data_IF_300409483863
#
_entry.id   IF_300409483863
#
_cell.length_a   1.000
_cell.length_b   1.000
_cell.length_c   1.000
_cell.angle_alpha   90.00
_cell.angle_beta   90.00
_cell.angle_gamma   90.00
#
_symmetry.space_group_name_H-M   'P 1'
#
loop_
_entity.id
_entity.type
_entity.pdbx_description
1 polymer ?
#
# COMPACT_ATOMS: atom_id res chain seq x y z
N UNK A 1 -12.99 27.57 36.20
CA UNK A 1 -11.94 27.06 36.55
C UNK A 1 -12.10 27.74 38.20
N UNK A 2 -12.39 28.76 38.64
CA UNK A 2 -12.65 28.88 39.94
C UNK A 2 -13.68 28.18 40.80
N UNK A 3 -14.60 27.60 40.51
CA UNK A 3 -15.14 26.56 40.97
C UNK A 3 -14.76 25.17 41.20
N UNK A 4 -13.91 25.16 40.14
CA UNK A 4 -13.08 23.78 40.09
C UNK A 4 -12.12 23.51 41.36
N UNK A 5 -11.22 24.75 41.46
CA UNK A 5 -9.92 24.84 42.14
C UNK A 5 -10.57 25.17 43.67
N UNK A 6 -11.91 25.92 43.80
CA UNK A 6 -12.39 25.69 45.22
C UNK A 6 -12.82 24.38 45.61
N UNK A 7 -13.36 23.71 44.58
CA UNK A 7 -13.70 22.46 45.13
C UNK A 7 -12.58 21.17 45.66
N UNK A 8 -11.65 21.82 45.03
CA UNK A 8 -10.30 20.65 45.13
C UNK A 8 -9.27 21.30 45.82
N UNK A 9 -9.94 22.30 47.17
CA UNK A 9 -9.13 23.21 47.54
C UNK A 9 -7.80 23.78 47.41
N UNK A 10 -7.27 24.05 45.83
CA UNK A 10 -6.02 24.63 45.40
C UNK A 10 -6.29 26.26 45.36
N UNK A 11 -7.68 26.74 45.37
CA UNK A 11 -8.14 28.48 44.70
C UNK A 11 -6.72 28.62 45.31
N UNK A 12 -6.40 28.75 46.51
CA UNK A 12 -5.50 29.83 47.09
C UNK A 12 -3.70 29.61 47.05
N UNK A 13 -3.76 28.57 46.38
CA UNK A 13 -2.47 27.86 46.54
C UNK A 13 -2.29 28.43 44.79
N UNK A 14 -3.14 28.97 44.15
CA UNK A 14 -2.80 29.31 42.68
C UNK A 14 -3.26 30.56 42.26
N UNK A 15 -3.20 31.53 44.00
CA UNK A 15 -3.04 32.99 43.71
C UNK A 15 -4.50 33.17 43.49
N UNK A 16 -5.45 32.83 44.03
CA UNK A 16 -6.93 33.23 44.47
C UNK A 16 -7.83 33.52 43.39
N UNK A 17 -8.86 34.37 44.02
CA UNK A 17 -9.71 34.86 42.54
C UNK A 17 -9.04 36.05 42.33
N UNK A 18 -8.42 36.99 42.78
CA UNK A 18 -7.82 38.26 42.04
C UNK A 18 -7.00 38.15 41.04
N UNK A 19 -5.84 36.99 41.52
CA UNK A 19 -4.75 36.64 40.47
C UNK A 19 -5.12 35.99 39.10
N UNK A 20 -6.75 35.08 39.14
CA UNK A 20 -7.55 34.56 38.15
C UNK A 20 -8.10 35.23 37.49
N UNK A 21 -8.48 36.46 37.69
CA UNK A 21 -8.98 37.79 37.50
C UNK A 21 -8.03 38.59 36.52
N UNK A 22 -6.64 38.89 37.02
CA UNK A 22 -6.01 39.52 36.27
C UNK A 22 -5.81 38.85 35.39
N UNK A 23 -5.67 37.17 35.49
CA UNK A 23 -5.14 36.22 33.86
C UNK A 23 -6.17 36.30 33.23
N UNK A 24 -7.51 36.41 33.45
CA UNK A 24 -8.58 36.84 32.31
C UNK A 24 -8.89 37.90 31.56
N UNK A 25 -8.06 38.91 32.32
CA UNK A 25 -8.25 40.65 31.94
C UNK A 25 -7.06 40.96 30.93
N UNK A 26 -5.83 40.01 31.34
CA UNK A 26 -4.29 40.34 30.51
C UNK A 26 -4.47 39.51 29.40
N UNK A 27 -5.67 38.43 28.72
CA UNK A 27 -5.52 37.85 28.05
C UNK A 27 -6.11 38.52 26.71
N UNK A 28 -5.00 39.15 25.82
CA UNK A 28 -5.57 40.98 25.12
C UNK A 28 -6.84 40.40 23.90
N UNK A 29 -6.77 38.39 23.68
CA UNK A 29 -7.70 38.54 22.36
C UNK A 29 -8.00 36.93 22.11
N UNK A 30 -9.30 36.29 21.98
CA UNK A 30 -9.60 35.11 21.51
C UNK A 30 -8.75 34.82 20.36
N UNK A 31 -8.28 35.38 19.44
CA UNK A 31 -7.31 35.28 18.15
C UNK A 31 -6.36 34.52 18.41
N UNK A 32 -5.72 34.41 19.54
CA UNK A 32 -4.13 34.01 19.77
C UNK A 32 -5.16 32.67 20.98
N UNK A 33 -5.81 32.11 20.74
CA UNK A 33 -6.25 30.30 21.57
C UNK A 33 -5.42 29.34 21.27
N UNK A 34 -6.01 29.58 19.25
CA UNK A 34 -4.85 28.14 19.00
C UNK A 34 -3.68 28.54 19.20
N UNK A 35 -2.70 29.38 19.36
CA UNK A 35 -1.67 29.20 19.59
C UNK A 35 -0.92 29.15 20.96
N UNK A 36 -1.93 29.44 22.47
CA UNK A 36 -1.73 29.24 23.55
C UNK A 36 -2.42 27.47 23.45
N UNK A 37 -3.11 27.15 22.58
CA UNK A 37 -3.74 25.23 22.56
C UNK A 37 -2.41 24.60 22.30
N UNK A 38 -1.43 25.29 20.68
CA UNK A 38 -0.21 24.51 20.37
C UNK A 38 0.95 24.03 21.27
N UNK A 39 1.05 25.65 22.01
CA UNK A 39 2.57 25.65 23.39
C UNK A 39 1.88 24.75 24.76
N UNK A 40 0.42 24.70 24.84
CA UNK A 40 0.02 23.61 26.14
C UNK A 40 0.33 22.26 25.19
N UNK A 41 -0.26 21.64 24.34
CA UNK A 41 0.10 20.30 23.48
C UNK A 41 1.70 20.55 23.77
N UNK A 42 2.47 21.18 22.98
CA UNK A 42 3.88 20.95 22.88
C UNK A 42 4.50 20.25 24.70
N UNK A 43 3.96 21.06 25.23
CA UNK A 43 4.33 20.92 27.15
C UNK A 43 3.81 19.51 27.06
N UNK A 44 2.54 19.29 27.20
CA UNK A 44 1.88 18.19 27.21
C UNK A 44 2.80 16.55 26.87
N UNK A 45 3.25 16.68 25.96
CA UNK A 45 4.16 15.58 24.74
C UNK A 45 4.92 15.94 25.33
N UNK A 46 6.04 16.56 25.66
CA UNK A 46 6.94 16.98 26.84
C UNK A 46 7.11 15.92 27.71
N UNK A 47 6.19 16.48 28.67
CA UNK A 47 5.93 15.75 30.10
C UNK A 47 6.08 14.37 29.84
N UNK A 48 5.14 13.50 28.79
CA UNK A 48 4.56 12.36 28.13
C UNK A 48 5.37 11.85 27.70
N UNK A 49 6.24 12.25 27.38
CA UNK A 49 7.85 11.39 26.61
C UNK A 49 8.85 11.43 27.90
N UNK A 50 8.99 12.28 28.56
CA UNK A 50 9.98 12.18 30.26
C UNK A 50 9.16 11.33 30.80
N UNK A 51 8.06 11.11 30.80
CA UNK A 51 7.65 9.68 31.43
C UNK A 51 8.20 8.39 31.31
N UNK A 52 7.28 8.57 29.84
CA UNK A 52 7.68 7.25 29.33
C UNK A 52 9.15 6.92 29.34
N UNK A 53 10.46 8.19 28.95
CA UNK A 53 11.60 7.70 28.90
C UNK A 53 12.27 7.38 30.33
N UNK A 54 11.68 7.80 31.98
CA UNK A 54 11.19 7.43 32.85
C UNK A 54 11.19 5.76 33.34
N UNK A 55 10.23 5.76 33.01
CA UNK A 55 9.76 3.99 32.61
C UNK A 55 10.40 3.40 31.74
N UNK A 56 10.89 3.51 30.79
CA UNK A 56 11.89 2.75 30.41
C UNK A 56 13.15 2.35 30.72
N UNK A 57 13.55 3.48 31.67
CA UNK A 57 15.08 3.38 32.75
C UNK A 57 14.93 2.40 33.42
N UNK A 58 13.70 2.68 33.67
CA UNK A 58 13.36 1.41 35.43
C UNK A 58 13.01 0.16 34.44
N UNK A 59 12.48 0.13 33.17
CA UNK A 59 12.33 -1.03 32.15
C UNK A 59 13.56 -2.11 31.91
N UNK A 60 14.58 -1.00 31.85
CA UNK A 60 16.00 -1.27 31.15
C UNK A 60 16.91 -2.22 32.57
N UNK A 61 16.28 -1.69 34.16
CA UNK A 61 17.11 -2.18 35.06
C UNK A 61 16.34 -3.67 35.43
N UNK A 62 15.36 -3.92 35.00
CA UNK A 62 14.80 -5.33 34.79
C UNK A 62 14.49 -6.29 33.71
N UNK A 63 15.11 -5.48 32.39
CA UNK A 63 14.73 -6.20 31.38
C UNK A 63 15.75 -7.90 31.29
N UNK A 64 15.37 -8.92 30.90
CA UNK A 64 15.71 -10.45 30.92
C UNK A 64 16.78 -10.48 29.73
N UNK A 65 16.20 -9.57 28.74
CA UNK A 65 16.90 -9.30 27.04
C UNK A 65 16.72 -7.84 26.51
N UNK A 66 18.15 -7.51 25.34
CA UNK A 66 18.18 -6.68 24.81
C UNK A 66 17.12 -6.19 23.78
N UNK A 67 16.38 -7.98 23.37
CA UNK A 67 15.24 -7.67 22.63
C UNK A 67 13.94 -6.97 23.06
N UNK A 68 13.82 -7.36 24.42
CA UNK A 68 12.23 -7.21 25.32
C UNK A 68 12.35 -5.59 25.52
N UNK A 69 13.77 -4.53 25.57
CA UNK A 69 14.17 -3.47 25.57
C UNK A 69 13.81 -2.88 24.24
N UNK A 70 14.83 -3.29 23.32
CA UNK A 70 13.95 -2.25 21.92
C UNK A 70 12.70 -2.85 21.74
N UNK A 71 11.87 -3.96 21.77
CA UNK A 71 10.03 -3.89 21.56
C UNK A 71 9.47 -2.50 22.54
N UNK A 72 10.12 -2.50 23.61
CA UNK A 72 9.63 -1.58 24.46
C UNK A 72 9.96 0.21 23.52
N UNK A 73 11.19 0.09 23.61
CA UNK A 73 11.34 1.48 22.90
C UNK A 73 10.61 1.39 21.78
N UNK A 74 10.30 0.99 20.86
CA UNK A 74 9.59 0.59 19.79
C UNK A 74 7.81 1.24 20.14
N UNK A 75 7.70 0.60 20.99
CA UNK A 75 6.29 0.57 20.87
C UNK A 75 5.79 2.26 22.02
N UNK A 76 7.07 2.69 22.71
CA UNK A 76 6.68 4.15 23.39
C UNK A 76 7.35 5.12 21.89
N UNK A 77 8.18 4.86 21.08
CA UNK A 77 7.99 5.64 19.77
C UNK A 77 6.83 6.01 18.69
N UNK A 78 6.20 4.74 18.99
CA UNK A 78 5.17 4.68 18.58
C UNK A 78 3.66 5.39 18.95
N UNK A 79 3.59 5.31 20.21
CA UNK A 79 2.51 6.17 21.11
C UNK A 79 3.05 7.76 20.96
N UNK A 80 4.57 7.96 20.70
CA UNK A 80 4.53 9.45 20.83
C UNK A 80 4.32 10.21 19.38
N UNK A 81 4.37 9.33 18.31
CA UNK A 81 4.33 9.75 17.04
C UNK A 81 2.76 9.59 16.96
N UNK A 82 1.87 8.65 17.57
CA UNK A 82 0.22 8.73 17.13
C UNK A 82 -0.27 10.16 17.88
N UNK A 83 0.79 10.63 18.57
CA UNK A 83 0.31 11.47 19.49
C UNK A 83 0.61 12.99 18.63
N UNK A 84 1.94 13.22 18.54
CA UNK A 84 2.27 14.11 17.70
C UNK A 84 1.59 14.34 16.53
N UNK A 85 0.76 13.00 15.54
CA UNK A 85 0.25 13.43 14.63
C UNK A 85 -0.46 13.90 14.75
N UNK A 86 -1.23 14.80 13.78
CA UNK A 86 -2.11 15.92 13.32
C UNK A 86 -3.41 14.87 13.01
N UNK A 87 -4.32 14.83 14.37
CA UNK A 87 -5.64 14.50 14.29
C UNK A 87 -6.50 14.97 13.42
N UNK A 88 -6.48 14.06 12.04
CA UNK A 88 -7.95 14.63 10.99
C UNK A 88 -9.30 15.01 12.07
N UNK A 89 -9.51 16.12 12.38
CA UNK A 89 -10.64 16.61 12.52
C UNK A 89 -11.64 16.26 11.31
N UNK A 90 -12.86 16.70 11.72
CA UNK A 90 -14.16 16.83 10.24
C UNK A 90 -13.85 17.64 9.72
N UNK A 91 -13.81 17.16 8.52
CA UNK A 91 -13.66 18.23 6.86
C UNK A 91 -14.96 18.73 6.95
N UNK A 92 -15.44 19.95 6.74
CA UNK A 92 -16.66 20.50 6.12
C UNK A 92 -17.16 20.21 5.10
N UNK A 93 -18.09 19.54 4.74
CA UNK A 93 -18.52 19.21 3.50
C UNK A 93 -18.58 20.47 2.33
N UNK A 94 -18.54 21.29 2.83
CA UNK A 94 -18.37 22.67 1.90
C UNK A 94 -16.74 22.87 1.06
N UNK A 95 -15.76 22.42 2.01
CA UNK A 95 -14.13 22.46 1.95
C UNK A 95 -14.19 21.00 1.37
N UNK A 96 -14.88 19.65 1.51
CA UNK A 96 -14.37 18.64 0.33
C UNK A 96 -15.43 18.34 -0.78
N UNK A 97 -15.94 19.67 -1.06
CA UNK A 97 -16.77 19.86 -2.13
C UNK A 97 -15.78 20.38 -3.38
N UNK A 98 -15.57 21.78 -2.91
CA UNK A 98 -14.27 22.32 -3.69
C UNK A 98 -13.04 21.59 -3.71
N UNK A 99 -12.71 20.56 -2.99
CA UNK A 99 -11.21 19.67 -3.37
C UNK A 99 -12.03 18.96 -4.18
N UNK A 100 -13.10 18.29 -4.62
CA UNK A 100 -13.34 17.34 -5.39
C UNK A 100 -13.91 17.96 -6.85
N UNK A 101 -14.35 18.69 -7.04
CA UNK A 101 -14.63 20.13 -7.75
C UNK A 101 -13.19 20.37 -8.89
N UNK A 102 -12.31 20.74 -8.11
CA UNK A 102 -10.90 21.52 -8.56
C UNK A 102 -10.21 19.97 -8.78
N UNK A 103 -10.55 18.66 -8.10
CA UNK A 103 -9.96 17.46 -8.67
C UNK A 103 -10.46 16.95 -10.21
N UNK A 104 -11.77 17.45 -10.13
CA UNK A 104 -12.70 16.99 -11.18
C UNK A 104 -12.06 17.70 -13.04
N UNK A 105 -12.32 18.92 -12.40
CA UNK A 105 -11.78 20.15 -13.28
C UNK A 105 -10.00 19.83 -13.74
N UNK A 106 -8.54 19.52 -12.83
CA UNK A 106 -7.97 19.35 -12.98
C UNK A 106 -8.03 17.63 -14.06
N UNK A 107 -8.98 16.55 -13.94
CA UNK A 107 -8.88 15.61 -15.02
C UNK A 107 -9.50 15.78 -16.33
N UNK A 108 -10.53 17.03 -16.45
CA UNK A 108 -11.23 17.23 -17.28
C UNK A 108 -10.27 18.73 -17.96
N UNK A 109 -9.25 18.89 -17.96
CA UNK A 109 -8.01 19.37 -18.89
C UNK A 109 -7.36 18.86 -19.10
N UNK A 110 -6.90 17.78 -18.72
CA UNK A 110 -5.64 16.56 -19.17
C UNK A 110 -6.24 15.68 -19.82
N UNK A 111 -6.21 15.73 -21.08
CA UNK A 111 -6.91 14.57 -22.42
C UNK A 111 -6.11 13.55 -22.41
N UNK A 112 -4.94 13.72 -22.60
CA UNK A 112 -3.77 12.80 -22.34
C UNK A 112 -3.63 11.84 -21.41
N UNK A 113 -4.56 12.06 -20.24
CA UNK A 113 -4.96 11.31 -19.20
C UNK A 113 -5.10 9.74 -19.52
N UNK A 114 -5.80 9.28 -20.33
CA UNK A 114 -6.05 7.98 -21.16
C UNK A 114 -7.35 7.30 -20.05
N UNK A 115 -7.92 8.64 -19.38
CA UNK A 115 -9.17 8.29 -17.92
C UNK A 115 -7.96 7.41 -16.54
N UNK A 116 -6.83 7.72 -16.60
CA UNK A 116 -6.17 6.62 -15.87
C UNK A 116 -5.95 7.77 -14.69
N UNK A 117 -6.47 8.32 -13.43
CA UNK A 117 -6.46 8.73 -12.66
C UNK A 117 -5.23 8.23 -11.37
N UNK A 118 -4.79 7.15 -11.38
CA UNK A 118 -4.03 6.20 -10.37
C UNK A 118 -2.92 6.63 -10.76
N UNK A 119 -1.90 5.47 -10.34
CA UNK A 119 -0.45 4.78 -10.78
C UNK A 119 -0.90 3.61 -11.82
N UNK A 120 -0.69 3.61 -13.10
CA UNK A 120 -0.57 3.14 -14.21
C UNK A 120 0.19 1.47 -13.44
N UNK A 121 -0.96 0.30 -13.82
CA UNK A 121 -0.15 -0.69 -13.99
C UNK A 121 0.78 -1.07 -14.96
N UNK A 122 0.82 -0.23 -16.23
CA UNK A 122 1.28 -0.43 -17.49
C UNK A 122 1.15 -1.07 -18.50
N UNK A 123 -0.52 -1.79 -18.14
CA UNK A 123 -0.92 -3.29 -19.00
C UNK A 123 -2.25 -1.99 -19.48
N UNK A 124 -2.38 -0.98 -20.26
CA UNK A 124 -3.41 -0.51 -20.98
C UNK A 124 -4.59 -0.84 -20.86
N UNK A 125 -5.02 -1.89 -21.41
CA UNK A 125 -6.70 -2.86 -21.01
C UNK A 125 -6.70 -2.90 -19.33
N UNK A 126 -6.09 -3.02 -18.38
CA UNK A 126 -5.75 -3.33 -16.62
C UNK A 126 -5.88 -1.68 -16.43
N UNK A 127 -5.71 -0.95 -16.80
CA UNK A 127 -5.74 0.46 -16.59
C UNK A 127 -7.05 1.09 -16.82
N UNK A 128 -7.32 0.94 -17.87
CA UNK A 128 -8.80 1.20 -18.52
C UNK A 128 -10.03 0.94 -17.65
N UNK A 129 -10.26 -0.84 -17.10
CA UNK A 129 -10.79 -1.22 -16.13
C UNK A 129 -10.59 -0.49 -14.45
N UNK A 130 -9.21 -0.44 -14.19
CA UNK A 130 -8.97 -0.06 -12.96
C UNK A 130 -9.04 1.43 -12.68
N UNK A 131 -8.75 2.55 -13.74
CA UNK A 131 -8.32 3.52 -13.80
C UNK A 131 -7.20 3.88 -13.23
N UNK A 132 -6.32 3.20 -13.60
CA UNK A 132 -5.16 2.85 -12.54
C UNK A 132 -5.16 2.43 -11.08
N UNK A 133 -4.53 2.04 -9.85
CA UNK A 133 -3.92 2.27 -8.61
C UNK A 133 -4.49 3.39 -7.98
N UNK A 134 -5.28 3.40 -7.31
CA UNK A 134 -5.75 4.65 -6.78
C UNK A 134 -4.81 5.00 -5.18
N UNK A 135 -4.39 5.94 -4.76
CA UNK A 135 -3.64 6.19 -3.54
C UNK A 135 -4.73 5.94 -2.59
N UNK A 136 -4.42 5.30 -1.37
CA UNK A 136 -5.02 4.69 0.02
C UNK A 136 -5.45 3.76 -0.25
N UNK A 137 -5.64 2.74 -1.58
CA UNK A 137 -6.34 1.93 -1.92
C UNK A 137 -5.51 0.49 -1.32
N UNK A 138 -6.04 -0.42 -1.13
CA UNK A 138 -5.22 -1.74 -0.59
C UNK A 138 -5.99 -2.23 -1.92
N UNK A 139 -4.73 -2.95 -2.63
CA UNK A 139 -5.01 -4.23 -3.92
C UNK A 139 -4.75 -5.36 -3.43
N UNK A 140 -5.36 -6.51 -3.32
CA UNK A 140 -4.83 -7.70 -3.16
C UNK A 140 -4.77 -8.62 -4.50
N UNK A 141 -3.43 -8.86 -4.89
CA UNK A 141 -3.52 -9.75 -6.12
C UNK A 141 -3.13 -11.12 -5.37
N UNK A 142 -3.34 -11.97 -5.71
CA UNK A 142 -4.09 -13.48 -5.51
C UNK A 142 -3.97 -14.61 -6.75
N UNK A 143 -3.36 -15.57 -6.03
CA UNK A 143 -2.82 -16.80 -7.10
C UNK A 143 -2.45 -17.98 -6.38
N UNK A 144 -2.47 -19.56 -6.93
CA UNK A 144 -2.08 -20.14 -6.58
C UNK A 144 -0.14 -20.10 -7.11
N UNK A 145 0.15 -21.21 -6.02
CA UNK A 145 1.79 -20.88 -6.20
C UNK A 145 2.64 -20.95 -8.02
N UNK A 146 3.38 -20.82 -8.60
CA UNK A 146 3.71 -20.92 -10.44
C UNK A 146 2.98 -20.52 -10.78
N UNK A 147 1.62 -19.75 -10.48
CA UNK A 147 0.82 -18.78 -11.50
C UNK A 147 1.43 -17.74 -12.31
N UNK A 148 2.41 -17.04 -11.47
CA UNK A 148 3.33 -15.64 -11.43
C UNK A 148 2.97 -14.95 -10.91
N UNK A 149 2.22 -14.80 -9.63
CA UNK A 149 2.21 -13.94 -8.73
C UNK A 149 3.15 -12.75 -8.46
N UNK A 150 4.03 -13.14 -8.32
CA UNK A 150 5.32 -12.29 -8.01
C UNK A 150 5.87 -11.77 -9.17
N UNK A 151 6.17 -12.49 -10.08
CA UNK A 151 6.72 -11.74 -11.24
C UNK A 151 5.55 -10.42 -12.03
N UNK A 152 4.23 -10.89 -11.53
CA UNK A 152 3.21 -9.95 -11.80
C UNK A 152 3.39 -8.31 -11.11
N UNK A 153 3.74 -8.59 -9.88
CA UNK A 153 4.19 -7.49 -8.87
C UNK A 153 5.64 -6.89 -9.62
N UNK A 154 6.35 -8.02 -9.82
CA UNK A 154 7.76 -7.12 -10.33
C UNK A 154 7.70 -6.31 -11.40
N UNK A 155 6.79 -6.98 -12.31
CA UNK A 155 6.54 -5.97 -13.96
C UNK A 155 5.68 -4.92 -13.64
N UNK A 156 4.91 -4.69 -12.86
CA UNK A 156 4.07 -3.70 -12.02
C UNK A 156 5.29 -2.35 -11.43
N UNK A 157 6.31 -2.88 -10.27
CA UNK A 157 6.98 -2.25 -9.95
C UNK A 157 8.01 -1.69 -10.84
N UNK A 158 8.43 -2.55 -12.20
CA UNK A 158 9.03 -2.51 -13.28
C UNK A 158 9.20 -0.97 -14.17
N UNK A 159 7.22 -1.04 -14.25
CA UNK A 159 6.79 -0.01 -15.20
C UNK A 159 6.35 1.15 -14.21
N UNK A 160 5.75 1.42 -12.87
CA UNK A 160 5.87 2.02 -12.03
C UNK A 160 7.39 2.88 -12.00
N UNK A 161 8.41 1.96 -12.19
CA UNK A 161 9.78 2.80 -12.06
C UNK A 161 10.41 3.09 -13.26
N UNK A 162 10.03 3.18 -14.35
CA UNK A 162 10.02 3.30 -16.04
C UNK A 162 9.33 4.77 -16.12
N UNK A 163 8.27 5.57 -15.26
CA UNK A 163 7.45 5.99 -14.95
C UNK A 163 8.19 6.99 -14.29
N UNK A 164 9.24 6.92 -13.64
CA UNK A 164 10.46 7.89 -12.22
C UNK A 164 9.07 7.49 -11.11
N UNK A 165 8.45 7.23 -10.77
CA UNK A 165 8.03 6.67 -9.88
C UNK A 165 8.58 5.77 -8.60
N UNK A 166 8.42 5.85 -7.35
CA UNK A 166 9.33 5.71 -6.18
C UNK A 166 8.56 4.77 -5.77
N UNK A 167 8.84 3.49 -5.86
CA UNK A 167 8.69 1.60 -5.24
C UNK A 167 8.92 1.31 -4.19
N UNK A 168 8.49 0.80 -3.12
CA UNK A 168 9.14 0.17 -1.62
C UNK A 168 8.44 -1.34 -2.30
N UNK A 169 9.32 -2.21 -2.00
CA UNK A 169 8.82 -3.54 -2.38
C UNK A 169 9.84 -4.36 -1.05
N UNK A 170 8.39 -5.13 -0.48
CA UNK A 170 9.02 -6.27 0.83
C UNK A 170 9.05 -7.44 0.23
N UNK A 171 9.33 -8.01 -0.11
CA UNK A 171 9.95 -9.35 -0.39
C UNK A 171 10.41 -10.57 0.97
N UNK A 172 9.34 -11.08 1.19
CA UNK A 172 9.60 -11.92 2.49
C UNK A 172 9.49 -13.22 2.35
N UNK A 173 9.54 -13.52 0.70
CA UNK A 173 9.50 -14.94 0.38
C UNK A 173 11.57 -15.39 -0.42
N UNK A 174 11.38 -14.05 -0.71
CA UNK A 174 12.64 -14.35 -1.85
C UNK A 174 13.69 -13.50 -1.56
N UNK A 175 15.19 -13.36 -1.51
CA UNK A 175 16.09 -12.15 -1.47
C UNK A 175 16.19 -11.26 -2.32
N UNK A 176 16.49 -10.08 -2.21
CA UNK A 176 16.38 -8.90 -3.64
C UNK A 176 17.67 -9.43 -4.56
N UNK A 177 18.10 -10.44 -4.42
CA UNK A 177 19.26 -11.06 -5.81
C UNK A 177 18.18 -11.62 -6.79
N UNK A 178 17.60 -12.18 -6.23
CA UNK A 178 17.00 -13.18 -6.89
C UNK A 178 15.16 -12.37 -7.66
N UNK A 179 15.39 -11.40 -7.36
CA UNK A 179 14.22 -10.20 -7.80
C UNK A 179 14.91 -9.43 -8.66
N UNK A 180 16.34 -9.06 -8.32
CA UNK A 180 16.35 -8.03 -9.77
C UNK A 180 16.90 -9.22 -10.54
N UNK A 181 17.49 -10.21 -10.07
CA UNK A 181 17.67 -11.03 -11.61
C UNK A 181 16.05 -11.75 -12.21
N UNK A 182 15.07 -11.51 -11.77
CA UNK A 182 14.24 -11.83 -12.71
C UNK A 182 13.81 -10.17 -13.37
N UNK A 183 13.91 -9.14 -12.65
CA UNK A 183 13.52 -7.74 -13.29
C UNK A 183 14.58 -8.04 -14.65
N UNK A 184 15.87 -8.26 -14.48
CA UNK A 184 16.99 -7.71 -15.20
C UNK A 184 16.31 -9.09 -16.55
N UNK A 185 16.08 -10.28 -16.02
CA UNK A 185 15.29 -11.28 -16.92
C UNK A 185 14.16 -10.71 -17.75
N UNK A 186 13.69 -10.02 -17.50
CA UNK A 186 12.07 -9.35 -17.77
C UNK A 186 12.49 -7.99 -18.72
N UNK A 187 13.54 -7.24 -18.27
CA UNK A 187 14.06 -6.08 -19.21
C UNK A 187 14.68 -6.37 -20.20
N UNK A 188 15.53 -7.41 -19.96
CA UNK A 188 16.59 -7.79 -21.35
C UNK A 188 15.85 -8.85 -22.44
N UNK A 189 14.83 -8.85 -21.70
CA UNK A 189 14.18 -10.36 -22.47
C UNK A 189 15.70 -11.77 -22.54
N UNK A 190 16.38 -11.65 -21.58
CA UNK A 190 16.56 -12.82 -21.47
C UNK A 190 16.21 -14.23 -20.72
N UNK A 191 16.53 -15.30 -20.96
CA UNK A 191 16.06 -16.51 -20.67
C UNK A 191 16.44 -16.94 -18.76
N UNK A 192 15.58 -16.88 -18.16
CA UNK A 192 15.92 -17.08 -16.74
C UNK A 192 16.29 -17.83 -16.50
N UNK A 193 16.79 -19.34 -17.27
CA UNK A 193 16.96 -20.56 -16.95
C UNK A 193 18.90 -20.00 -16.82
N UNK A 194 19.34 -19.67 -18.60
CA UNK A 194 20.01 -19.28 -18.51
C UNK A 194 20.94 -18.18 -17.63
N UNK A 195 20.21 -17.32 -17.53
CA UNK A 195 20.36 -16.01 -16.31
C UNK A 195 20.91 -17.00 -14.87
N UNK A 196 20.22 -17.94 -14.66
CA UNK A 196 20.66 -18.68 -13.24
C UNK A 196 21.83 -19.47 -13.85
N UNK A 197 22.13 -20.07 -14.29
CA UNK A 197 23.45 -21.37 -14.91
C UNK A 197 24.17 -20.27 -15.17
N UNK A 198 24.61 -18.64 -15.70
CA UNK A 198 25.76 -17.67 -16.24
C UNK A 198 25.92 -18.27 -17.46
N UNK A 199 25.13 -19.38 -17.87
CA UNK A 199 25.23 -19.83 -19.52
C UNK A 199 25.04 -18.40 -20.61
N UNK A 200 25.48 -17.64 -20.29
CA UNK A 200 24.90 -16.56 -21.34
C UNK A 200 25.78 -16.12 -22.67
N UNK A 201 24.68 -15.67 -23.49
CA UNK A 201 25.42 -16.11 -25.12
C UNK A 201 26.28 -14.49 -25.29
N UNK A 202 27.00 -14.14 -26.18
CA UNK A 202 27.56 -12.71 -26.68
C UNK A 202 26.34 -11.76 -26.19
N UNK A 203 25.15 -12.40 -27.16
CA UNK A 203 24.04 -11.22 -27.45
C UNK A 203 23.61 -10.95 -26.32
N UNK A 204 23.26 -11.79 -25.24
CA UNK A 204 22.87 -11.77 -23.86
C UNK A 204 23.30 -10.84 -23.14
N UNK A 205 24.68 -10.01 -23.13
CA UNK A 205 25.81 -9.28 -22.79
C UNK A 205 25.41 -8.42 -23.17
N UNK A 206 25.76 -7.94 -24.33
CA UNK A 206 24.90 -6.74 -24.92
C UNK A 206 23.53 -6.22 -24.80
N UNK A 207 22.62 -7.27 -24.49
CA UNK A 207 21.17 -6.87 -24.31
C UNK A 207 21.20 -6.51 -22.79
N UNK A 208 22.11 -7.50 -21.49
CA UNK A 208 22.04 -6.86 -20.46
C UNK A 208 22.42 -6.06 -19.63
N UNK A 209 23.71 -5.26 -20.33
CA UNK A 209 24.40 -3.64 -20.37
C UNK A 209 23.61 -2.59 -20.49
N UNK A 210 22.69 -2.87 -21.02
CA UNK A 210 21.60 -1.08 -21.11
C UNK A 210 20.39 -1.92 -20.26
N UNK A 211 20.07 -2.96 -20.09
CA UNK A 211 19.19 -3.44 -18.67
C UNK A 211 19.77 -3.18 -17.34
N UNK A 212 20.75 -3.44 -16.63
CA UNK A 212 21.45 -3.14 -15.92
C UNK A 212 21.11 -1.51 -15.61
N UNK A 213 21.86 -0.66 -16.30
CA UNK A 213 21.91 0.68 -16.35
C UNK A 213 20.11 1.43 -16.42
N UNK A 214 19.36 0.92 -17.19
CA UNK A 214 18.05 1.47 -17.00
C UNK A 214 17.24 1.21 -15.80
N UNK A 215 17.37 -0.03 -15.44
CA UNK A 215 17.19 -1.00 -13.89
C UNK A 215 17.56 -0.39 -12.47
N UNK A 216 19.10 0.22 -12.75
CA UNK A 216 19.98 1.17 -11.64
C UNK A 216 19.29 2.52 -11.52
N UNK A 217 18.75 3.13 -12.79
CA UNK A 217 18.08 4.35 -12.26
C UNK A 217 16.76 4.49 -11.74
N UNK A 218 16.11 2.97 -11.99
CA UNK A 218 14.78 3.77 -11.22
C UNK A 218 14.65 3.20 -9.83
N UNK A 219 13.71 4.48 -9.05
CA UNK A 219 13.60 4.25 -7.86
C UNK A 219 13.01 3.64 -6.92
N UNK A 220 13.61 2.15 -7.33
CA UNK A 220 12.78 1.19 -6.79
C UNK A 220 13.46 0.50 -5.82
N UNK A 221 12.91 0.59 -3.91
CA UNK A 221 13.76 0.17 -2.79
C UNK A 221 13.17 -1.11 -2.43
N UNK A 222 14.38 -2.06 -2.20
CA UNK A 222 13.64 -3.50 -1.77
C UNK A 222 14.06 -4.07 -0.51
N UNK A 223 13.58 -4.29 0.15
CA UNK A 223 13.29 -4.78 1.88
C UNK A 223 13.38 -6.08 1.50
N UNK A 224 14.57 -7.46 1.44
CA UNK A 224 14.27 -8.33 2.08
C UNK A 224 13.67 -9.52 3.25
N UNK A 225 14.05 -8.53 4.37
CA UNK A 225 14.06 -8.51 5.90
C UNK A 225 13.08 -9.79 5.80
N UNK A 226 13.65 -10.84 6.33
CA UNK A 226 12.24 -12.47 6.29
C UNK A 226 11.56 -12.27 7.90
N UNK A 227 11.91 -11.83 8.99
CA UNK A 227 10.92 -10.80 10.08
C UNK A 227 10.39 -9.59 9.81
N UNK A 228 9.12 -9.18 9.20
CA UNK A 228 9.14 -7.88 9.38
C UNK A 228 7.51 -7.99 10.01
N UNK A 229 7.69 -6.55 10.54
CA UNK A 229 6.10 -6.23 11.27
C UNK A 229 5.32 -5.15 10.14
N UNK A 230 4.24 -5.19 10.57
CA UNK A 230 3.47 -3.71 10.03
C UNK A 230 3.38 -2.45 10.71
N UNK A 231 4.17 -2.67 12.06
CA UNK A 231 4.93 -1.09 12.54
C UNK A 231 6.36 -0.62 11.93
N UNK A 232 6.64 -1.81 11.26
CA UNK A 232 8.28 -1.62 10.49
C UNK A 232 8.12 -1.47 9.12
N UNK A 233 7.42 -2.00 8.61
CA UNK A 233 6.84 -1.46 7.01
C UNK A 233 6.06 -0.22 7.51
N UNK A 234 5.26 -0.05 8.32
CA UNK A 234 5.11 2.00 8.48
C UNK A 234 5.68 2.85 8.26
N UNK A 235 7.11 2.54 9.24
CA UNK A 235 7.77 3.36 9.62
C UNK A 235 8.77 3.76 8.39
N UNK A 236 9.40 2.27 7.95
CA UNK A 236 10.44 2.36 6.92
C UNK A 236 9.34 3.17 5.52
N UNK A 237 8.31 3.27 5.26
CA UNK A 237 7.58 3.56 4.45
C UNK A 237 7.75 5.33 4.54
N UNK A 238 7.52 5.58 5.51
CA UNK A 238 7.20 7.35 6.13
C UNK A 238 8.68 7.44 6.01
N UNK A 239 9.49 6.96 6.46
CA UNK A 239 11.26 7.62 5.42
C UNK A 239 11.65 7.36 4.74
N UNK A 240 11.02 6.19 3.65
CA UNK A 240 11.36 6.40 2.06
C UNK A 240 10.81 7.44 1.45
N UNK A 241 9.19 7.60 2.22
CA UNK A 241 8.41 8.93 1.66
C UNK A 241 8.96 10.43 1.90
N UNK A 242 9.65 10.28 3.01
CA UNK A 242 10.07 12.05 3.24
C UNK A 242 11.07 11.68 2.43
N UNK A 243 12.25 10.86 2.29
CA UNK A 243 13.83 11.03 1.96
C UNK A 243 13.33 11.22 0.47
N UNK A 244 12.99 10.37 -0.14
CA UNK A 244 12.46 10.10 -1.58
C UNK A 244 11.30 10.39 -2.27
N UNK A 245 10.69 10.20 -1.57
CA UNK A 245 8.83 10.12 -2.16
C UNK A 245 8.46 8.86 -1.81
N UNK A 246 7.37 8.44 -2.34
CA UNK A 246 6.80 7.43 -2.22
C UNK A 246 5.53 7.27 -3.22
N UNK A 247 5.17 6.17 -3.94
CA UNK A 247 4.26 6.06 -5.47
C UNK A 247 3.58 4.59 -5.43
N UNK A 248 4.32 3.55 -4.57
CA UNK A 248 3.75 2.68 -4.59
C UNK A 248 4.58 1.63 -3.58
N UNK A 249 3.30 0.57 -2.96
CA UNK A 249 3.87 -0.28 -1.44
C UNK A 249 4.13 -1.52 -2.48
N UNK A 250 4.73 -2.41 -2.23
CA UNK A 250 4.24 -4.05 -2.90
C UNK A 250 4.91 -4.70 -1.56
N UNK A 251 4.04 -5.60 -1.20
CA UNK A 251 4.69 -6.75 -0.24
C UNK A 251 4.21 -8.33 -0.94
N UNK A 252 5.35 -8.94 -0.99
CA UNK A 252 5.30 -10.49 -1.26
C UNK A 252 5.57 -11.33 -0.41
N UNK A 253 4.76 -11.95 0.57
CA UNK A 253 3.33 -12.06 0.51
C UNK A 253 2.57 -11.80 1.66
N UNK A 254 1.87 -11.56 2.16
CA UNK A 254 0.92 -10.51 3.26
C UNK A 254 0.82 -11.71 4.37
N UNK A 255 0.97 -13.11 4.37
CA UNK A 255 1.13 -14.61 5.21
C UNK A 255 1.95 -14.49 5.63
N UNK A 256 3.32 -13.73 5.47
CA UNK A 256 4.29 -13.89 5.79
C UNK A 256 4.83 -12.66 7.39
N UNK A 257 3.65 -11.50 6.95
CA UNK A 257 3.96 -10.61 7.67
C UNK A 257 3.94 -11.17 8.99
N UNK A 258 4.74 -10.50 10.02
CA UNK A 258 4.41 -10.92 11.26
C UNK A 258 3.82 -10.31 12.29
N UNK A 259 2.91 -10.73 13.02
CA UNK A 259 2.15 -10.31 13.72
C UNK A 259 2.32 -9.44 15.09
N UNK A 260 3.47 -9.24 15.52
CA UNK A 260 3.84 -8.83 16.31
C UNK A 260 4.10 -8.92 17.38
N UNK A 261 4.36 -8.74 18.83
CA UNK A 261 4.65 -9.20 20.05
C UNK A 261 3.36 -10.44 20.43
N UNK A 262 2.24 -10.58 20.22
CA UNK A 262 1.01 -11.26 20.46
C UNK A 262 0.89 -12.38 19.07
N UNK A 263 1.36 -13.03 19.63
CA UNK A 263 1.19 -14.42 18.68
C UNK A 263 0.01 -15.10 19.37
N UNK A 264 -1.53 -15.00 18.35
CA UNK A 264 -2.64 -15.30 18.23
C UNK A 264 -2.52 -16.93 18.09
N UNK A 265 -3.44 -17.60 18.89
CA UNK A 265 -3.48 -18.59 18.55
C UNK A 265 -4.50 -19.17 16.87
N UNK A 266 -4.85 -17.87 16.23
CA UNK A 266 -5.94 -17.89 15.45
C UNK A 266 -5.73 -17.45 14.51
N UNK A 267 -5.05 -17.82 13.28
CA UNK A 267 -4.24 -17.39 11.91
C UNK A 267 -5.14 -16.39 11.20
N UNK A 268 -6.47 -16.79 10.97
CA UNK A 268 -7.20 -15.90 10.69
C UNK A 268 -7.59 -14.43 11.30
N UNK A 269 -7.33 -14.44 12.39
CA UNK A 269 -7.29 -13.05 12.97
C UNK A 269 -5.92 -12.46 13.12
N UNK A 270 -4.89 -13.08 12.92
CA UNK A 270 -3.57 -12.42 12.88
C UNK A 270 -3.97 -11.94 10.94
N UNK A 271 -4.50 -12.43 10.06
CA UNK A 271 -4.34 -12.00 8.63
C UNK A 271 -5.42 -10.92 8.79
N UNK A 272 -6.20 -11.19 9.20
CA UNK A 272 -7.11 -10.04 9.20
C UNK A 272 -6.51 -8.05 10.09
N UNK A 273 -5.97 -8.87 11.17
CA UNK A 273 -5.09 -7.80 11.87
C UNK A 273 -3.90 -6.67 10.71
N UNK A 274 -3.49 -7.99 9.84
CA UNK A 274 -2.43 -7.41 9.24
C UNK A 274 -3.08 -6.61 7.75
N UNK A 275 -4.28 -7.35 7.55
CA UNK A 275 -4.85 -7.02 6.34
C UNK A 275 -5.60 -5.23 6.54
N UNK A 276 -5.90 -4.76 7.61
CA UNK A 276 -6.44 -3.53 8.21
C UNK A 276 -5.17 -3.17 8.38
N UNK A 277 -4.05 -3.34 8.84
CA UNK A 277 -3.02 -2.42 9.30
C UNK A 277 -2.69 -1.73 7.98
N UNK A 278 -2.60 -2.57 6.82
CA UNK A 278 -2.23 -2.43 5.55
C UNK A 278 -2.98 -1.62 4.44
N UNK A 279 -4.21 -1.98 5.07
CA UNK A 279 -5.19 -0.73 4.88
C UNK A 279 -4.76 0.91 5.42
N UNK A 280 -4.44 0.56 6.40
CA UNK A 280 -4.83 2.14 7.23
C UNK A 280 -3.28 2.70 6.60
N UNK A 281 -2.35 1.84 6.39
CA UNK A 281 -1.09 2.45 5.65
C UNK A 281 -1.15 3.07 4.22
N UNK A 282 -1.89 2.49 3.64
CA UNK A 282 -2.49 2.79 2.50
C UNK A 282 -3.13 4.37 2.29
N UNK A 283 -3.68 4.75 3.94
CA UNK A 283 -4.82 5.39 3.69
C UNK A 283 -3.84 6.74 4.09
N UNK A 284 -2.85 6.08 5.34
CA UNK A 284 -2.21 7.36 5.89
C UNK A 284 -0.80 7.72 4.99
N UNK A 285 -0.65 6.80 3.96
CA UNK A 285 0.61 7.37 3.20
C UNK A 285 0.12 7.80 1.78
N UNK A 286 -1.43 7.75 2.12
CA UNK A 286 -1.74 8.44 0.56
C UNK A 286 -1.61 7.98 -0.90
N UNK A 287 -0.58 6.54 -0.35
CA UNK A 287 0.01 5.66 -1.49
C UNK A 287 -0.96 4.35 -1.76
N UNK A 288 -1.03 3.65 -3.31
CA UNK A 288 -1.39 2.43 -3.28
C UNK A 288 -0.67 1.10 -2.52
N UNK A 289 -1.35 0.31 -2.06
CA UNK A 289 -0.46 -0.82 -1.45
C UNK A 289 -0.58 -1.67 -1.97
N UNK A 290 0.00 -2.48 -2.67
CA UNK A 290 -0.32 -3.96 -3.49
C UNK A 290 0.29 -5.29 -2.28
N UNK A 291 -0.72 -5.89 -1.92
CA UNK A 291 -0.81 -7.08 -1.23
C UNK A 291 -0.62 -8.59 -2.03
N UNK A 292 0.09 -9.07 -1.91
CA UNK A 292 0.50 -10.53 -2.71
C UNK A 292 -0.32 -11.76 -1.96
N UNK A 293 -1.14 -12.19 -1.84
CA UNK A 293 -1.79 -13.66 -1.10
C UNK A 293 -2.27 -14.89 -1.81
N UNK A 294 -1.97 -15.73 -1.13
CA UNK A 294 -1.94 -17.05 -1.61
C UNK A 294 -3.24 -17.56 -1.51
N UNK A 295 -3.95 -18.21 -2.56
CA UNK A 295 -5.16 -18.77 -2.67
C UNK A 295 -5.22 -20.24 -2.10
N UNK A 296 -6.45 -20.45 -1.26
CA UNK A 296 -6.37 -22.09 -1.05
C UNK A 296 -6.39 -22.94 -1.69
N UNK A 297 -6.03 -24.27 -1.31
CA UNK A 297 -6.21 -25.41 -1.99
C UNK A 297 -7.11 -25.74 -2.90
N UNK A 298 -8.53 -25.49 -2.04
CA UNK A 298 -9.89 -25.96 -2.59
C UNK A 298 -10.20 -25.30 -4.08
N UNK A 299 -9.47 -24.25 -4.25
CA UNK A 299 -9.62 -23.76 -6.11
C UNK A 299 -9.43 -24.72 -7.07
N UNK A 300 -8.49 -25.76 -6.67
CA UNK A 300 -8.07 -26.79 -7.29
C UNK A 300 -8.88 -28.36 -7.41
N UNK A 301 -9.85 -28.10 -6.85
CA UNK A 301 -10.46 -29.47 -6.24
C UNK A 301 -12.18 -28.95 -7.31
N UNK A 302 -12.05 -27.75 -7.78
CA UNK A 302 -13.25 -27.35 -8.65
C UNK A 302 -13.11 -27.76 -9.82
N UNK A 303 -14.50 -27.81 -10.70
CA UNK A 303 -14.66 -28.16 -12.19
C UNK A 303 -13.86 -26.80 -12.49
N UNK A 304 -14.49 -25.72 -12.45
CA UNK A 304 -13.67 -24.73 -12.94
C UNK A 304 -13.18 -23.91 -11.88
N UNK A 305 -12.01 -24.17 -12.43
CA UNK A 305 -10.69 -23.66 -11.68
C UNK A 305 -10.13 -22.11 -11.33
N UNK A 306 -10.87 -21.05 -12.40
CA UNK A 306 -11.21 -20.20 -11.85
C UNK A 306 -10.88 -19.19 -10.31
N UNK A 307 -10.38 -18.58 -9.81
CA UNK A 307 -10.67 -17.82 -8.94
C UNK A 307 -12.11 -16.86 -8.26
N UNK A 308 -12.42 -17.90 -7.21
CA UNK A 308 -13.55 -16.50 -6.52
C UNK A 308 -13.11 -16.23 -5.28
N UNK A 309 -14.22 -15.00 -4.79
CA UNK A 309 -13.42 -14.48 -3.68
C UNK A 309 -13.54 -15.33 -2.08
N UNK A 310 -14.40 -16.69 -2.47
CA UNK A 310 -14.17 -17.75 -1.22
C UNK A 310 -12.73 -18.35 -1.35
N UNK A 311 -12.01 -17.84 -2.11
CA UNK A 311 -10.77 -18.94 -2.38
C UNK A 311 -9.79 -18.18 -0.98
N UNK A 312 -10.35 -17.24 -0.85
CA UNK A 312 -9.42 -16.23 -0.09
C UNK A 312 -9.83 -16.41 1.20
N UNK A 313 -10.36 -17.66 1.92
CA UNK A 313 -10.77 -18.40 2.73
C UNK A 313 -10.09 -18.16 4.42
N UNK A 314 -9.03 -18.07 4.14
CA UNK A 314 -8.65 -18.30 5.60
C UNK A 314 -8.57 -15.95 6.14
N UNK A 315 -9.27 -15.89 5.65
CA UNK A 315 -8.85 -14.39 5.12
C UNK A 315 -9.92 -13.62 4.75
N UNK A 316 -11.36 -13.97 5.01
CA UNK A 316 -12.83 -13.23 4.98
C UNK A 316 -12.70 -11.63 5.13
N UNK A 317 -11.59 -11.35 5.66
CA UNK A 317 -11.37 -10.06 5.96
C UNK A 317 -10.55 -9.24 5.21
N UNK A 318 -9.84 -10.12 4.73
CA UNK A 318 -8.76 -9.54 3.38
C UNK A 318 -9.70 -9.05 2.30
N UNK A 319 -11.21 -10.12 2.17
CA UNK A 319 -12.04 -9.29 1.08
C UNK A 319 -12.58 -7.67 1.65
N UNK A 320 -12.96 -7.84 2.35
CA UNK A 320 -13.55 -6.64 3.36
C UNK A 320 -12.87 -5.32 3.25
N UNK A 321 -11.52 -5.73 3.74
CA UNK A 321 -10.66 -4.24 3.90
C UNK A 321 -9.89 -4.04 2.35
N UNK A 322 -10.20 -4.48 1.41
CA UNK A 322 -9.83 -4.77 0.15
C UNK A 322 -10.21 -3.70 -0.82
N UNK A 323 -9.88 -2.89 -1.57
CA UNK A 323 -10.63 -2.19 -2.25
C UNK A 323 -10.86 -2.62 -3.92
N UNK A 324 -9.36 -3.24 -4.13
CA UNK A 324 -9.57 -3.88 -5.00
C UNK A 324 -8.87 -5.75 -5.22
N UNK A 325 -9.77 -6.62 -5.61
CA UNK A 325 -9.32 -8.14 -5.66
C UNK A 325 -9.24 -8.40 -6.97
N UNK A 326 -7.76 -8.75 -7.08
CA UNK A 326 -7.11 -9.14 -8.28
C UNK A 326 -6.85 -10.44 -8.38
N UNK A 327 -7.73 -11.82 -9.13
CA UNK A 327 -6.73 -12.71 -9.20
C UNK A 327 -6.21 -13.02 -10.83
N UNK A 328 -5.13 -14.18 -10.28
CA UNK A 328 -4.45 -14.43 -11.36
C UNK A 328 -4.68 -15.81 -11.66
N UNK A 329 -5.08 -16.23 -13.19
CA UNK A 329 -5.55 -17.81 -13.21
C UNK A 329 -4.97 -17.91 -15.05
N UNK A 330 -4.23 -18.92 -14.94
CA UNK A 330 -3.70 -19.77 -16.22
C UNK A 330 -4.34 -20.99 -16.49
N UNK A 331 -4.80 -20.85 -17.86
CA UNK A 331 -5.57 -22.03 -18.44
C UNK A 331 -4.40 -23.50 -18.05
N UNK A 332 -3.34 -22.82 -19.21
CA UNK A 332 -2.55 -23.52 -19.23
C UNK A 332 -1.44 -24.38 -18.27
N UNK A 333 -1.92 -23.84 -16.83
CA UNK A 333 -1.24 -24.44 -15.44
C UNK A 333 -2.03 -25.54 -15.41
N UNK A 334 -3.27 -25.59 -16.00
CA UNK A 334 -4.19 -26.60 -15.18
C UNK A 334 -4.31 -27.69 -15.87
N UNK A 335 -4.48 -27.01 -17.41
CA UNK A 335 -4.50 -28.11 -18.43
C UNK A 335 -3.35 -27.81 -19.89
N UNK A 336 -2.66 -28.48 -19.68
CA UNK A 336 -1.87 -28.91 -20.93
C UNK A 336 -1.90 -28.51 -22.37
N UNK A 337 -3.38 -29.36 -22.79
CA UNK A 337 -4.23 -29.24 -23.99
C UNK A 337 -4.57 -27.83 -24.23
N UNK A 338 -4.72 -26.74 -23.29
CA UNK A 338 -5.52 -25.47 -23.40
C UNK A 338 -5.20 -24.80 -24.62
N UNK A 339 -5.78 -24.34 -25.57
CA UNK A 339 -5.38 -23.76 -26.37
C UNK A 339 -4.64 -22.12 -25.75
N UNK A 340 -5.35 -21.92 -24.78
CA UNK A 340 -4.59 -20.47 -24.56
C UNK A 340 -3.39 -20.59 -23.54
N UNK A 341 -2.87 -20.98 -24.57
CA UNK A 341 -0.92 -21.00 -23.78
C UNK A 341 -0.51 -19.37 -23.78
N UNK A 342 0.08 -19.32 -22.60
CA UNK A 342 0.89 -18.67 -22.32
C UNK A 342 0.02 -17.23 -21.88
N UNK A 343 -1.20 -17.41 -21.83
CA UNK A 343 -2.39 -16.56 -21.30
C UNK A 343 -2.61 -16.58 -20.33
N UNK A 344 -2.74 -15.32 -19.34
CA UNK A 344 -2.93 -14.99 -17.86
C UNK A 344 -3.70 -14.52 -18.31
N UNK A 345 -4.98 -14.46 -17.33
CA UNK A 345 -6.46 -13.51 -16.85
C UNK A 345 -6.17 -12.98 -16.04
N UNK A 346 -6.50 -11.59 -15.48
CA UNK A 346 -6.10 -10.82 -14.48
C UNK A 346 -7.94 -10.37 -14.34
N UNK A 347 -8.33 -11.28 -13.40
CA UNK A 347 -9.67 -11.37 -12.96
C UNK A 347 -10.06 -10.33 -11.74
N UNK A 348 -10.55 -9.10 -12.38
CA UNK A 348 -10.95 -8.48 -11.22
C UNK A 348 -12.07 -8.69 -10.50
N UNK A 349 -12.15 -9.60 -9.40
CA UNK A 349 -13.37 -9.95 -8.61
C UNK A 349 -14.24 -8.77 -7.44
N UNK A 350 -13.48 -7.49 -7.28
CA UNK A 350 -13.91 -6.96 -6.51
C UNK A 350 -12.96 -5.46 -6.66
N UNK A 351 -14.18 -4.32 -6.87
CA UNK A 351 -13.53 -2.94 -7.31
C UNK A 351 -14.47 -2.33 -6.22
N UNK A 352 -14.07 -1.35 -5.68
CA UNK A 352 -15.05 -0.59 -5.06
C UNK A 352 -15.31 0.76 -5.69
N UNK A 353 -14.64 1.36 -6.61
CA UNK A 353 -14.61 2.39 -7.33
C UNK A 353 -15.02 1.94 -8.41
N UNK A 354 -15.08 0.97 -8.97
CA UNK A 354 -15.32 0.80 -10.73
C UNK A 354 -15.85 -0.79 -10.78
N UNK A 355 -15.93 -0.84 -12.01
CA UNK A 355 -16.38 -2.15 -12.72
C UNK A 355 -15.74 -3.67 -12.37
N UNK A 356 -16.15 -4.64 -12.18
CA UNK A 356 -15.13 -5.66 -12.49
C UNK A 356 -15.39 -6.29 -13.21
N UNK A 357 -14.30 -7.31 -14.27
CA UNK A 357 -14.48 -7.74 -14.93
C UNK A 357 -12.66 -8.28 -15.10
N UNK A 358 -12.38 -9.13 -16.61
CA UNK A 358 -11.33 -9.76 -16.81
C UNK A 358 -10.50 -9.56 -18.00
N UNK A 359 -8.93 -8.75 -17.97
CA UNK A 359 -7.99 -8.64 -18.77
C UNK A 359 -7.19 -10.27 -18.98
N UNK A 360 -6.88 -10.23 -19.99
CA UNK A 360 -6.21 -10.88 -20.44
C UNK A 360 -4.80 -10.38 -21.36
N UNK A 361 -3.29 -11.11 -20.41
CA UNK A 361 -1.93 -10.93 -20.28
C UNK A 361 -1.26 -11.96 -21.11
N UNK A 362 -0.33 -11.46 -21.95
CA UNK A 362 0.23 -12.75 -22.18
C UNK A 362 1.59 -13.04 -20.96
N UNK A 363 2.08 -14.21 -20.66
CA UNK A 363 2.87 -14.57 -19.84
C UNK A 363 4.44 -15.44 -20.40
N UNK A 364 5.28 -14.14 -20.61
CA UNK A 364 6.90 -14.72 -21.33
C UNK A 364 7.60 -15.23 -20.19
N UNK A 365 7.20 -17.10 -19.34
CA UNK A 365 7.52 -17.36 -18.46
C UNK A 365 8.88 -17.59 -18.79
N UNK A 366 9.44 -17.67 -19.73
CA UNK A 366 11.25 -17.69 -19.87
C UNK A 366 11.39 -16.48 -19.39
N UNK A 367 11.02 -15.16 -19.56
CA UNK A 367 12.04 -14.40 -19.03
C UNK A 367 10.85 -13.63 -17.88
N UNK A 368 9.77 -13.92 -17.57
CA UNK A 368 9.62 -13.52 -16.12
C UNK A 368 8.66 -12.34 -16.47
N UNK A 369 8.36 -12.22 -17.61
CA UNK A 369 7.29 -10.59 -18.66
C UNK A 369 6.33 -11.48 -18.74
N UNK A 370 5.29 -9.98 -18.14
CA UNK A 370 3.91 -9.67 -18.94
C UNK A 370 4.15 -8.49 -19.65
N UNK A 371 2.84 -8.79 -20.70
CA UNK A 371 2.78 -7.98 -21.92
C UNK A 371 1.44 -8.59 -21.98
N UNK A 372 1.31 -7.20 -23.14
CA UNK A 372 -0.66 -6.74 -23.04
C UNK A 372 -0.73 -7.50 -24.27
N UNK A 373 -1.93 -8.11 -24.31
CA UNK A 373 -2.68 -9.19 -25.60
C UNK A 373 -2.75 -7.93 -26.55
N UNK A 374 -1.84 -7.92 -27.57
CA UNK A 374 -2.54 -7.23 -29.02
C UNK A 374 -3.79 -7.91 -29.13
N UNK A 375 -5.04 -6.90 -29.15
CA UNK A 375 -6.49 -7.25 -29.96
C UNK A 375 -6.01 -6.41 -31.31
N UNK A 376 -5.90 -7.42 -32.63
CA UNK A 376 -6.01 -6.58 -33.59
C UNK A 376 -7.42 -5.46 -33.88
N UNK A 377 -7.14 -4.91 -34.39
CA UNK A 377 -8.07 -3.66 -34.29
C UNK A 377 -9.74 -3.94 -34.30
N UNK A 378 -9.93 -4.43 -33.46
CA UNK A 378 -11.99 -4.92 -33.86
C UNK A 378 -12.18 -3.05 -33.61
N UNK A 379 -13.00 -2.93 -34.65
CA UNK A 379 -14.51 -1.54 -34.36
C UNK A 379 -14.25 -0.76 -33.19
N UNK A 380 -14.28 0.45 -32.99
CA UNK A 380 -14.43 1.70 -32.42
C UNK A 380 -16.14 0.85 -31.80
N UNK A 381 -16.34 1.02 -30.80
CA UNK A 381 -17.66 0.15 -29.84
C UNK A 381 -18.46 1.23 -30.53
N UNK A 382 -20.19 0.76 -30.89
CA UNK A 382 -20.60 2.06 -31.80
C UNK A 382 -21.03 3.27 -30.57
N UNK A 383 -20.66 4.13 -31.17
CA UNK A 383 -21.01 5.82 -30.29
C UNK A 383 -22.54 5.52 -30.33
N UNK A 384 -22.83 5.35 -29.02
CA UNK A 384 -24.12 5.69 -28.46
C UNK A 384 -24.31 6.97 -28.58
N UNK A 385 -25.47 7.33 -29.73
CA UNK A 385 -25.90 8.22 -30.07
C UNK A 385 -26.64 9.00 -28.61
N UNK A 386 -26.62 10.15 -28.69
CA UNK A 386 -27.58 10.50 -27.18
C UNK A 386 -28.74 10.83 -27.92
N UNK A 387 -29.62 9.68 -26.56
CA UNK A 387 -31.15 9.69 -27.01
C UNK A 387 -31.64 11.47 -27.12
N UNK A 388 -32.61 11.73 -28.06
CA UNK A 388 -32.57 12.68 -28.36
C UNK A 388 -33.75 13.30 -27.98
N UNK A 389 -34.73 12.67 -26.73
CA UNK A 389 -35.21 12.28 -25.92
C UNK A 389 -35.35 13.13 -24.76
N UNK A 390 -33.79 13.29 -24.03
CA UNK A 390 -33.26 14.14 -22.88
C UNK A 390 -32.90 15.25 -23.09
N UNK A 391 -33.79 16.11 -24.10
CA UNK A 391 -33.66 17.42 -24.15
C UNK A 391 -35.03 18.06 -23.15
N UNK A 392 -35.06 18.54 -22.06
CA UNK A 392 -35.75 18.68 -21.38
C UNK A 392 -36.67 18.43 -20.33
N UNK A 393 -36.39 17.80 -19.04
CA UNK A 393 -36.71 17.85 -17.96
C UNK A 393 -35.74 18.40 -16.85
#
# INVERSE_FOLDING_TARGET
>A
VVNRLRADGTLDDAGGIAYLTSLATSTPTAANVMHYVRIIKDHAVHRRALQQVQGLVEAAGRAESGAELVAKVQQITAALEEEVAPKKDFVPISAAVVEAYERIEQLSQNPDARGITGLASGYPDLDRLTAGFQPGDLIIVAARPSVGKTAFALNVAQNAGREGKTVALFSLEMPAQQLVQRMLCAEANIDAGRMRTGFLTGDDWEKLIPAVSALSERKIFIDDSALITTAEIRAKCRRLKKEHGLDLVIIDYLQLVHPGARRRENRQVEVAEISRALKQIAKELDVPVIALSQLSRGVEQRQDKRPILSDLRESGSIEQDADVVAFLYRDDYYDRESEKKNIIEVIIAKQRNGPVGTVELVFLKQFSKFVSLERGHDQPAPRREPDPRRRWA
#
